data_IF_502809155541
#
_entry.id   IF_502809155541
#
_cell.length_a   1.000
_cell.length_b   1.000
_cell.length_c   1.000
_cell.angle_alpha   90.00
_cell.angle_beta   90.00
_cell.angle_gamma   90.00
#
_symmetry.space_group_name_H-M   'P 1'
#
loop_
_entity.id
_entity.type
_entity.pdbx_description
1 polymer ?
#
# COMPACT_ATOMS: atom_id res chain seq x y z
N UNK A 1 10.41 -18.38 -73.96
CA UNK A 1 9.69 -19.51 -73.39
C UNK A 1 9.93 -19.16 -71.62
N UNK A 2 9.90 -18.62 -70.68
CA UNK A 2 10.66 -18.39 -69.59
C UNK A 2 9.12 -18.80 -68.17
N UNK A 3 9.29 -19.58 -68.04
CA UNK A 3 8.10 -20.06 -66.71
C UNK A 3 9.15 -19.87 -65.24
N UNK A 4 8.52 -18.93 -64.89
CA UNK A 4 9.03 -18.43 -63.46
C UNK A 4 7.83 -19.17 -62.43
N UNK A 5 9.29 -19.97 -61.53
CA UNK A 5 9.26 -20.03 -60.15
C UNK A 5 8.13 -19.59 -58.86
N UNK A 6 7.14 -19.86 -58.79
CA UNK A 6 6.66 -19.20 -57.37
C UNK A 6 6.01 -20.49 -57.15
N UNK A 7 7.00 -21.06 -56.12
CA UNK A 7 6.34 -22.61 -55.87
C UNK A 7 6.61 -22.23 -53.96
N UNK A 8 7.85 -21.71 -53.96
CA UNK A 8 8.94 -22.49 -52.28
C UNK A 8 8.21 -21.44 -50.83
N UNK A 9 7.59 -20.09 -51.15
CA UNK A 9 7.91 -19.21 -49.95
C UNK A 9 6.41 -19.70 -48.71
N UNK A 10 5.37 -20.27 -48.72
CA UNK A 10 4.25 -20.67 -48.51
C UNK A 10 4.70 -21.22 -47.05
N UNK A 11 6.15 -22.50 -47.33
CA UNK A 11 5.57 -23.55 -45.95
C UNK A 11 6.19 -22.88 -44.36
N UNK A 12 7.00 -21.66 -45.04
CA UNK A 12 8.01 -21.29 -43.26
C UNK A 12 7.29 -20.55 -42.82
N UNK A 13 6.17 -19.70 -42.99
CA UNK A 13 5.14 -19.37 -42.23
C UNK A 13 4.07 -19.55 -41.43
N UNK A 14 3.71 -21.15 -41.81
CA UNK A 14 2.70 -21.27 -40.88
C UNK A 14 3.37 -22.30 -39.30
N UNK A 15 4.95 -22.53 -39.27
CA UNK A 15 5.19 -22.61 -38.31
C UNK A 15 5.71 -22.15 -37.37
N UNK A 16 6.32 -20.50 -37.86
CA UNK A 16 7.00 -19.89 -37.28
C UNK A 16 5.43 -18.82 -36.51
N UNK A 17 4.04 -18.95 -37.13
CA UNK A 17 3.32 -18.75 -36.81
C UNK A 17 2.78 -18.75 -35.06
N UNK A 18 2.68 -20.24 -35.19
CA UNK A 18 2.40 -21.11 -34.10
C UNK A 18 3.18 -20.66 -32.74
N UNK A 19 4.94 -20.72 -32.80
CA UNK A 19 5.71 -20.66 -31.95
C UNK A 19 5.73 -19.06 -31.50
N UNK A 20 5.60 -18.12 -32.27
CA UNK A 20 4.59 -16.78 -31.57
C UNK A 20 4.00 -16.55 -31.12
N UNK A 21 2.83 -17.24 -31.46
CA UNK A 21 1.76 -17.12 -30.60
C UNK A 21 2.06 -17.87 -29.20
N UNK A 22 2.74 -19.35 -29.15
CA UNK A 22 3.02 -19.31 -27.66
C UNK A 22 4.22 -18.22 -26.75
N UNK A 23 4.82 -18.13 -27.53
CA UNK A 23 5.96 -16.07 -26.96
C UNK A 23 4.39 -15.40 -25.96
N UNK A 24 4.02 -14.89 -27.06
CA UNK A 24 2.95 -13.77 -26.93
C UNK A 24 2.51 -14.37 -25.74
N UNK A 25 1.88 -15.42 -26.04
CA UNK A 25 0.74 -15.89 -24.76
C UNK A 25 1.56 -16.18 -23.47
N UNK A 26 3.10 -16.23 -23.00
CA UNK A 26 3.68 -16.41 -22.09
C UNK A 26 3.77 -14.80 -21.74
N UNK A 27 4.28 -13.73 -22.35
CA UNK A 27 4.53 -12.83 -22.69
C UNK A 27 3.33 -11.88 -21.63
N UNK A 28 2.24 -12.52 -22.24
CA UNK A 28 0.62 -11.68 -21.40
C UNK A 28 0.78 -12.56 -20.02
N UNK A 29 0.52 -13.69 -20.38
CA UNK A 29 0.88 -14.14 -18.49
C UNK A 29 1.48 -13.71 -17.60
N UNK A 30 3.30 -13.40 -17.97
CA UNK A 30 3.95 -12.60 -17.41
C UNK A 30 3.52 -11.10 -17.12
N UNK A 31 3.26 -10.36 -17.98
CA UNK A 31 2.64 -9.13 -18.03
C UNK A 31 0.95 -8.91 -16.48
N UNK A 32 0.17 -9.58 -16.69
CA UNK A 32 -0.50 -9.92 -15.91
C UNK A 32 -0.53 -10.02 -14.59
N UNK A 33 0.89 -11.55 -14.14
CA UNK A 33 1.23 -11.66 -13.14
C UNK A 33 2.08 -9.85 -12.49
N UNK A 34 2.83 -9.43 -13.47
CA UNK A 34 3.41 -8.47 -13.20
C UNK A 34 2.55 -7.25 -12.43
N UNK A 35 1.68 -7.11 -12.79
CA UNK A 35 0.31 -6.14 -12.90
C UNK A 35 -0.53 -6.51 -11.56
N UNK A 36 -0.37 -7.67 -10.90
CA UNK A 36 -0.96 -8.58 -9.84
C UNK A 36 -0.34 -7.88 -8.80
N UNK A 37 1.15 -8.37 -9.04
CA UNK A 37 2.46 -7.97 -7.86
C UNK A 37 2.57 -6.48 -7.61
N UNK A 38 2.63 -5.85 -8.34
CA UNK A 38 2.45 -4.52 -8.53
C UNK A 38 1.42 -3.70 -7.71
N UNK A 39 0.27 -4.60 -8.23
CA UNK A 39 -1.62 -4.02 -7.11
C UNK A 39 -0.82 -4.31 -5.27
N UNK A 40 -0.74 -5.21 -5.64
CA UNK A 40 -0.46 -5.90 -4.20
C UNK A 40 0.74 -5.24 -3.15
N UNK A 41 1.75 -5.17 -3.92
CA UNK A 41 2.74 -4.14 -3.65
C UNK A 41 1.89 -2.59 -3.07
N UNK A 42 1.52 -2.18 -4.20
CA UNK A 42 0.67 -1.13 -3.81
C UNK A 42 -0.16 -0.42 -2.73
N UNK A 43 -0.98 -1.85 -2.33
CA UNK A 43 -2.12 -2.13 -1.84
C UNK A 43 -1.44 -2.45 -0.16
N UNK A 44 -0.12 -3.10 -0.03
CA UNK A 44 0.30 -3.73 0.99
C UNK A 44 0.97 -2.30 1.84
N UNK A 45 1.68 -1.64 1.11
CA UNK A 45 2.66 -0.61 1.59
C UNK A 45 1.79 1.28 1.71
N UNK A 46 0.12 0.68 1.58
CA UNK A 46 -0.29 1.71 2.17
C UNK A 46 -0.90 2.10 3.65
N UNK A 47 0.43 3.25 4.45
CA UNK A 47 0.44 3.65 5.74
C UNK A 47 -1.00 4.43 5.94
N UNK A 48 -1.49 3.44 7.22
CA UNK A 48 -3.10 4.44 7.82
C UNK A 48 -2.45 5.12 8.48
N UNK A 49 -2.86 6.76 8.47
CA UNK A 49 -2.58 7.83 9.55
C UNK A 49 -4.06 7.86 10.14
N UNK A 50 -4.53 8.39 11.41
CA UNK A 50 -5.10 8.73 12.19
C UNK A 50 -5.04 9.60 13.07
N UNK A 51 -5.44 10.10 13.33
CA UNK A 51 -5.83 11.28 14.96
C UNK A 51 -6.51 10.76 16.16
N UNK A 52 -5.64 11.08 17.07
CA UNK A 52 -6.57 10.30 18.70
C UNK A 52 -6.40 12.21 19.31
N UNK A 53 -8.22 12.24 19.10
CA UNK A 53 -7.89 13.70 19.76
C UNK A 53 -8.50 13.22 21.15
N UNK A 54 -7.56 14.20 22.10
CA UNK A 54 -7.37 13.90 23.33
C UNK A 54 -8.89 14.63 24.24
N UNK A 55 -9.02 13.89 25.42
CA UNK A 55 -10.73 14.66 26.14
C UNK A 55 -10.35 15.22 26.70
N UNK A 56 -9.90 16.54 26.80
CA UNK A 56 -9.61 17.42 27.39
C UNK A 56 -10.83 18.14 28.34
N UNK A 57 -11.07 18.51 29.49
CA UNK A 57 -12.10 19.09 30.19
C UNK A 57 -11.39 20.40 31.30
N UNK A 58 -11.91 21.28 31.07
CA UNK A 58 -11.20 22.58 32.05
C UNK A 58 -12.13 22.29 33.65
N UNK A 59 -11.57 22.14 34.70
CA UNK A 59 -11.78 21.59 36.15
C UNK A 59 -10.96 22.95 36.50
N UNK A 60 -11.32 23.25 37.71
CA UNK A 60 -10.92 24.20 38.28
C UNK A 60 -10.24 25.59 37.61
N UNK A 61 -10.16 25.85 36.68
CA UNK A 61 -9.84 26.28 36.15
C UNK A 61 -8.21 26.30 34.99
N UNK A 62 -8.32 25.06 35.21
CA UNK A 62 -6.64 24.34 34.21
C UNK A 62 -7.72 23.59 33.30
N UNK A 63 -7.34 23.18 32.15
CA UNK A 63 -7.18 21.94 31.41
C UNK A 63 -6.37 20.90 32.04
N UNK A 64 -7.57 19.87 32.33
CA UNK A 64 -6.96 18.28 32.17
C UNK A 64 -6.63 17.81 31.00
N UNK A 65 -5.65 17.56 30.50
CA UNK A 65 -5.41 16.65 29.46
C UNK A 65 -5.37 14.87 30.17
N UNK A 66 -5.47 13.55 29.21
CA UNK A 66 -5.58 12.42 29.44
C UNK A 66 -4.50 12.41 28.70
N UNK A 67 -3.66 12.77 27.43
CA UNK A 67 -2.69 12.40 26.99
C UNK A 67 -1.90 13.96 26.81
N UNK A 68 -0.99 13.71 28.22
CA UNK A 68 0.09 14.32 28.93
C UNK A 68 1.34 14.34 28.30
N UNK A 69 1.37 13.46 27.90
CA UNK A 69 3.08 12.68 27.37
C UNK A 69 2.76 12.30 25.46
N UNK A 70 4.31 12.17 25.23
CA UNK A 70 4.27 11.77 24.17
C UNK A 70 4.06 10.13 24.02
N UNK A 71 4.63 9.60 25.11
CA UNK A 71 4.95 7.91 26.14
C UNK A 71 3.52 7.41 25.87
N UNK A 72 1.79 8.45 26.60
CA UNK A 72 1.00 7.62 26.24
C UNK A 72 0.60 8.15 25.02
N UNK A 73 0.77 9.12 24.12
CA UNK A 73 0.24 8.73 22.85
C UNK A 73 0.72 7.74 21.88
N UNK A 74 1.92 7.33 22.06
CA UNK A 74 2.41 6.41 21.36
C UNK A 74 1.44 5.01 22.43
N UNK A 75 1.52 4.24 23.57
CA UNK A 75 0.72 3.69 23.90
C UNK A 75 -0.36 3.43 23.44
N UNK A 76 -1.17 4.38 23.61
CA UNK A 76 -2.60 4.77 22.39
C UNK A 76 -2.75 4.10 21.01
N UNK A 77 -1.62 4.49 20.35
CA UNK A 77 -1.58 4.24 18.23
C UNK A 77 -0.96 2.89 18.57
N UNK A 78 -0.05 2.77 19.22
CA UNK A 78 -0.16 0.91 19.84
C UNK A 78 -0.83 -0.29 19.77
N UNK A 79 -1.83 0.53 21.15
CA UNK A 79 -3.25 -0.42 21.16
C UNK A 79 -4.10 -0.24 20.31
N UNK A 80 -4.14 0.79 19.73
CA UNK A 80 -5.43 1.37 18.42
C UNK A 80 -4.66 0.92 16.76
N UNK A 81 -3.56 0.64 16.45
CA UNK A 81 -3.20 -0.57 15.33
C UNK A 81 -3.52 -1.61 15.75
N UNK A 82 -2.87 -2.29 16.95
CA UNK A 82 -3.10 -3.46 17.26
C UNK A 82 -4.61 -3.96 17.18
N UNK A 83 -5.31 -3.13 17.68
CA UNK A 83 -7.15 -3.31 17.69
C UNK A 83 -7.84 -3.23 16.36
N UNK A 84 -6.83 -2.79 15.31
CA UNK A 84 -7.02 -2.81 13.84
C UNK A 84 -6.31 -4.05 12.93
N UNK A 85 -5.79 -4.43 13.55
CA UNK A 85 -4.87 -5.85 12.86
C UNK A 85 -3.68 -5.12 12.39
N UNK A 86 -3.35 -4.34 12.74
CA UNK A 86 -1.96 -3.35 12.05
C UNK A 86 -0.87 -2.98 12.80
N UNK A 87 0.14 -2.87 12.15
CA UNK A 87 1.71 -3.12 13.31
C UNK A 87 1.75 -1.47 13.22
N UNK A 88 2.13 -1.18 14.66
CA UNK A 88 2.55 0.27 15.01
C UNK A 88 3.58 0.01 13.73
N UNK A 89 4.03 2.01 13.60
CA UNK A 89 5.04 2.45 13.12
C UNK A 89 5.75 3.86 13.63
N UNK A 90 4.86 4.36 14.11
CA UNK A 90 5.25 6.12 14.56
C UNK A 90 4.12 6.63 15.19
N UNK A 91 4.23 7.96 16.14
CA UNK A 91 3.11 8.49 16.33
C UNK A 91 4.14 10.05 16.52
N UNK A 92 3.29 11.17 17.03
CA UNK A 92 4.10 12.14 16.82
C UNK A 92 2.57 13.34 17.20
N UNK A 93 3.12 13.46 18.83
CA UNK A 93 2.45 14.20 20.18
C UNK A 93 2.68 15.65 19.66
N UNK A 94 1.41 16.34 19.54
CA UNK A 94 1.33 18.27 19.58
C UNK A 94 0.72 18.54 21.52
N UNK A 95 1.48 18.98 21.52
CA UNK A 95 0.79 19.37 23.09
C UNK A 95 0.77 20.95 22.69
N UNK A 96 -0.37 21.51 22.96
CA UNK A 96 -1.10 22.72 22.85
C UNK A 96 -1.33 23.24 24.26
N UNK A 97 -0.95 24.15 23.98
CA UNK A 97 -1.06 25.35 25.92
C UNK A 97 -2.32 25.58 25.80
N UNK A 98 -3.10 25.76 24.95
CA UNK A 98 -4.25 26.15 24.95
C UNK A 98 -5.52 25.35 24.15
N UNK A 99 -5.86 24.33 24.82
CA UNK A 99 -6.86 23.50 23.90
C UNK A 99 -6.50 22.00 24.27
N UNK A 100 -7.14 20.88 23.46
CA UNK A 100 -6.96 19.34 23.22
C UNK A 100 -5.54 18.98 22.89
N UNK A 101 -4.79 18.37 23.43
CA UNK A 101 -3.39 18.04 22.59
C UNK A 101 -3.46 16.68 21.62
N UNK A 102 -3.15 16.57 20.58
CA UNK A 102 -3.48 15.86 19.54
C UNK A 102 -1.94 14.72 19.30
N UNK A 103 -2.70 13.31 19.01
CA UNK A 103 -1.78 12.45 18.98
C UNK A 103 -2.23 12.27 17.46
N UNK A 104 -0.72 12.21 16.85
CA UNK A 104 -1.24 11.41 15.40
C UNK A 104 -0.18 10.43 15.19
N UNK A 105 -1.12 9.03 14.91
CA UNK A 105 -0.75 7.31 14.57
C UNK A 105 -0.10 7.52 13.33
N UNK A 106 0.34 6.80 12.56
CA UNK A 106 0.70 5.77 12.15
C UNK A 106 1.03 4.65 12.22
N UNK A 107 -0.06 3.57 11.24
CA UNK A 107 0.01 1.88 11.60
C UNK A 107 0.35 1.36 9.94
N UNK A 108 1.18 0.34 9.80
CA UNK A 108 1.34 -0.49 8.73
C UNK A 108 0.49 -1.51 9.03
N UNK A 109 0.20 -2.29 7.76
CA UNK A 109 -0.89 -3.61 7.92
C UNK A 109 0.22 -4.32 7.81
N UNK A 110 -0.36 -5.77 9.30
CA UNK A 110 0.79 -6.45 8.89
C UNK A 110 1.06 -7.51 7.92
N UNK A 111 2.18 -8.06 7.90
CA UNK A 111 2.46 -8.78 7.07
C UNK A 111 2.01 -10.37 7.04
#
# INVERSE_FOLDING_TARGET
MAKSRIGSKKANFRNKSARASRLTQLIVILAVIALIAYADYHFMFRHHTFEIEDKCGMIAGSVMHILDTEAACEFRCKSQCSAQEMSYEKSAYTGLEQGCNICKCTCRRFE
#
